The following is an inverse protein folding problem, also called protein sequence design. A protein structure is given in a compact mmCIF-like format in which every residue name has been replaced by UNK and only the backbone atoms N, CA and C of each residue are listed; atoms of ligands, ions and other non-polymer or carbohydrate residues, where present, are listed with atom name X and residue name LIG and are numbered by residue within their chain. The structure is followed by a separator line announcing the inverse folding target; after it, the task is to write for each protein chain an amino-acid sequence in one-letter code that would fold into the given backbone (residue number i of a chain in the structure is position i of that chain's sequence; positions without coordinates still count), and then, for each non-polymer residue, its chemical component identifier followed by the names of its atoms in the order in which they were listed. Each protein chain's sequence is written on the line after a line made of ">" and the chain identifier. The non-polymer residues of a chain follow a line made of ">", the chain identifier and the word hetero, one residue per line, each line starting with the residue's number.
data_IF_446046205560
#
_entry.id   IF_446046205560
#
_cell.length_a   1.000
_cell.length_b   1.000
_cell.length_c   1.000
_cell.angle_alpha   90.00
_cell.angle_beta   90.00
_cell.angle_gamma   90.00
#
_symmetry.space_group_name_H-M   'P 1'
#
loop_
_entity.id
_entity.type
_entity.pdbx_description
1 polymer ?
#
# COMPACT_ATOMS: atom_id res chain seq x y z
N UNK A 1 -0.17 -13.02 -26.74
CA UNK A 1 -0.65 -13.94 -25.74
C UNK A 1 -1.94 -13.17 -25.08
N UNK A 2 -2.84 -14.25 -25.18
CA UNK A 2 -4.17 -13.89 -24.80
C UNK A 2 -3.84 -13.50 -23.34
N UNK A 3 -4.53 -12.36 -23.01
CA UNK A 3 -4.93 -11.89 -21.73
C UNK A 3 -6.37 -11.96 -21.35
N UNK A 4 -6.23 -13.59 -20.41
CA UNK A 4 -7.75 -13.67 -20.52
C UNK A 4 -8.13 -12.82 -18.94
N UNK A 5 -8.94 -12.12 -18.86
CA UNK A 5 -9.75 -11.37 -18.46
C UNK A 5 -9.88 -11.75 -17.43
N UNK A 6 -9.16 -11.14 -15.81
CA UNK A 6 -9.30 -11.41 -14.15
C UNK A 6 -10.49 -11.54 -14.02
N UNK A 7 -10.97 -13.36 -13.62
CA UNK A 7 -12.39 -13.29 -13.12
C UNK A 7 -12.60 -12.73 -11.78
N UNK A 8 -14.11 -11.93 -12.29
CA UNK A 8 -14.62 -11.35 -10.81
C UNK A 8 -14.95 -12.78 -10.00
N UNK A 9 -14.68 -12.75 -8.97
CA UNK A 9 -15.27 -13.50 -7.94
C UNK A 9 -15.92 -12.57 -6.84
N UNK A 10 -17.23 -13.26 -5.91
CA UNK A 10 -17.93 -12.45 -5.45
C UNK A 10 -17.58 -13.01 -4.09
N UNK A 11 -17.59 -12.09 -2.77
CA UNK A 11 -17.38 -12.06 -1.98
C UNK A 11 -18.84 -12.42 -0.52
N UNK A 12 -19.52 -12.88 -1.80
CA UNK A 12 -21.32 -13.08 -1.02
C UNK A 12 -22.12 -14.80 -1.57
N UNK A 13 -20.66 -15.07 -2.41
CA UNK A 13 -20.99 -16.55 -2.89
C UNK A 13 -20.31 -17.72 -1.92
N UNK A 14 -20.97 -18.40 -1.65
CA UNK A 14 -19.73 -19.66 -0.89
C UNK A 14 -19.64 -20.12 -1.28
N UNK A 15 -19.41 -20.68 -3.02
CA UNK A 15 -18.51 -21.31 -4.07
C UNK A 15 -17.49 -20.96 -4.30
N UNK A 16 -17.77 -19.60 -4.97
CA UNK A 16 -16.26 -18.51 -4.70
C UNK A 16 -15.22 -18.22 -3.41
N UNK A 17 -15.88 -18.33 -2.77
CA UNK A 17 -15.09 -18.25 -1.24
C UNK A 17 -14.75 -20.03 -1.06
N UNK A 18 -15.30 -20.31 -1.33
CA UNK A 18 -14.81 -22.29 -1.08
C UNK A 18 -13.43 -22.40 -2.03
N UNK A 19 -13.60 -21.82 -3.34
CA UNK A 19 -12.67 -22.51 -4.50
C UNK A 19 -11.72 -21.72 -4.32
N UNK A 20 -11.90 -20.15 -4.26
CA UNK A 20 -10.37 -19.28 -3.21
C UNK A 20 -9.61 -19.59 -2.21
N UNK A 21 -10.39 -20.42 -1.04
CA UNK A 21 -10.43 -21.40 0.41
C UNK A 21 -9.17 -21.98 0.05
N UNK A 22 -9.69 -23.33 -0.95
CA UNK A 22 -8.89 -24.63 -1.42
C UNK A 22 -7.40 -24.15 -2.63
N UNK A 23 -8.03 -22.93 -3.33
CA UNK A 23 -6.62 -22.64 -4.28
C UNK A 23 -5.68 -22.16 -3.09
N UNK A 24 -6.12 -21.03 -2.19
CA UNK A 24 -4.74 -20.32 -1.46
C UNK A 24 -4.58 -20.98 -0.33
N UNK A 25 -5.16 -22.34 0.04
CA UNK A 25 -4.66 -23.48 1.03
C UNK A 25 -4.87 -22.25 2.83
N UNK A 26 -6.31 -21.49 2.06
CA UNK A 26 -6.45 -20.46 3.69
C UNK A 26 -7.95 -21.09 4.28
N UNK A 27 -8.56 -20.97 5.51
CA UNK A 27 -9.52 -21.28 5.92
C UNK A 27 -10.77 -20.45 5.66
N UNK A 28 -12.11 -20.60 5.92
CA UNK A 28 -13.10 -19.72 5.46
C UNK A 28 -12.98 -18.57 6.89
N UNK A 29 -12.57 -19.02 8.06
CA UNK A 29 -12.56 -18.08 9.31
C UNK A 29 -11.66 -17.03 8.69
N UNK A 30 -10.26 -17.99 7.92
CA UNK A 30 -9.05 -16.06 7.92
C UNK A 30 -9.29 -15.82 6.63
N UNK A 31 -10.35 -16.24 5.85
CA UNK A 31 -10.84 -15.50 4.84
C UNK A 31 -12.08 -14.16 5.43
N UNK A 32 -12.85 -14.94 6.63
CA UNK A 32 -13.92 -13.70 6.94
C UNK A 32 -13.16 -12.78 7.82
N UNK A 33 -11.66 -12.82 8.41
CA UNK A 33 -11.07 -12.54 9.10
C UNK A 33 -10.32 -11.14 8.03
N UNK A 34 -9.88 -11.81 6.88
CA UNK A 34 -9.29 -10.56 5.86
C UNK A 34 -10.19 -9.87 5.41
N UNK A 35 -11.06 -10.23 4.90
CA UNK A 35 -12.39 -9.29 4.72
C UNK A 35 -12.72 -8.21 5.36
N UNK A 36 -12.84 -8.38 7.04
CA UNK A 36 -13.30 -7.57 7.79
C UNK A 36 -12.36 -6.52 8.13
N UNK A 37 -10.96 -6.78 8.39
CA UNK A 37 -9.54 -6.24 8.44
C UNK A 37 -9.45 -5.22 7.40
N UNK A 38 -9.96 -5.68 6.08
CA UNK A 38 -9.93 -4.76 4.93
C UNK A 38 -10.76 -3.82 4.80
N UNK A 39 -11.66 -4.37 5.13
CA UNK A 39 -12.93 -3.15 5.71
C UNK A 39 -12.62 -2.07 6.09
N UNK A 40 -11.92 -2.60 7.57
CA UNK A 40 -11.78 -1.69 8.80
C UNK A 40 -10.65 -0.84 8.36
N UNK A 41 -9.48 -0.84 7.31
CA UNK A 41 -8.44 -0.50 7.35
C UNK A 41 -9.08 0.99 6.15
N UNK A 42 -9.86 0.16 5.49
CA UNK A 42 -10.91 1.12 4.66
C UNK A 42 -11.21 2.75 5.15
N UNK A 43 -11.76 1.95 6.44
CA UNK A 43 -12.59 2.98 7.03
C UNK A 43 -11.73 4.09 7.28
N UNK A 44 -10.56 3.61 8.00
CA UNK A 44 -9.54 4.59 8.49
C UNK A 44 -8.69 5.09 7.48
N UNK A 45 -8.82 4.75 5.98
CA UNK A 45 -8.14 5.36 5.16
C UNK A 45 -7.22 6.86 4.89
N UNK A 46 -6.33 7.31 5.34
CA UNK A 46 -5.78 9.01 4.74
C UNK A 46 -5.78 8.80 3.03
N UNK A 47 -6.95 9.67 2.66
CA UNK A 47 -7.34 9.75 1.36
C UNK A 47 -7.76 11.50 0.81
N UNK A 48 -7.01 12.39 1.71
CA UNK A 48 -7.75 14.06 1.48
C UNK A 48 -8.27 14.09 0.04
N UNK A 49 -6.84 14.09 -0.89
CA UNK A 49 -7.68 14.52 -2.32
C UNK A 49 -8.40 13.40 -2.86
N UNK A 50 -7.85 12.34 -3.30
CA UNK A 50 -9.09 11.43 -4.01
C UNK A 50 -10.48 11.01 -3.55
N UNK A 51 -10.24 11.06 -2.04
CA UNK A 51 -11.54 10.37 -1.42
C UNK A 51 -11.61 8.95 -1.71
N UNK A 52 -10.86 8.48 -2.41
CA UNK A 52 -11.02 7.21 -2.93
C UNK A 52 -10.56 6.24 -2.05
N UNK A 53 -11.69 5.55 -1.15
CA UNK A 53 -11.08 4.73 0.25
C UNK A 53 -10.63 3.16 -0.59
N UNK A 54 -9.20 2.43 -0.25
CA UNK A 54 -9.10 1.77 -0.40
C UNK A 54 -8.59 0.88 1.09
N UNK A 55 -8.50 -0.74 1.10
CA UNK A 55 -8.16 -1.11 2.47
C UNK A 55 -7.53 -2.46 2.09
N UNK A 56 -6.45 -2.69 2.30
CA UNK A 56 -6.25 -3.94 1.78
C UNK A 56 -5.43 -4.96 3.45
N UNK A 57 -5.38 -6.42 3.48
CA UNK A 57 -4.87 -6.85 4.23
C UNK A 57 -4.58 -8.32 3.66
N UNK A 58 -2.85 -8.81 4.48
CA UNK A 58 -2.05 -9.52 4.04
C UNK A 58 -2.22 -11.06 5.18
N UNK A 59 -1.83 -12.39 4.93
CA UNK A 59 -1.74 -13.08 5.47
C UNK A 59 -0.55 -13.48 5.73
N UNK A 60 0.68 -13.28 6.10
CA UNK A 60 1.51 -13.90 5.87
C UNK A 60 1.64 -15.02 6.69
N UNK A 61 2.06 -16.31 6.17
CA UNK A 61 2.77 -17.75 6.52
C UNK A 61 4.39 -17.08 7.09
N UNK A 62 4.69 -16.83 8.46
CA UNK A 62 5.91 -16.64 9.34
C UNK A 62 6.83 -16.52 8.51
N UNK A 63 7.39 -16.32 7.44
CA UNK A 63 8.90 -16.27 7.45
C UNK A 63 9.52 -14.81 7.60
N UNK A 64 9.67 -14.65 8.83
CA UNK A 64 10.54 -12.71 9.55
C UNK A 64 11.72 -13.14 8.08
N UNK A 65 11.43 -12.38 6.93
CA UNK A 65 12.66 -12.26 6.39
C UNK A 65 13.30 -11.06 6.60
N UNK A 66 14.80 -11.90 6.67
CA UNK A 66 15.97 -11.18 7.56
C UNK A 66 16.57 -10.44 6.69
N UNK A 67 16.00 -9.26 6.32
CA UNK A 67 16.30 -8.05 5.49
C UNK A 67 15.50 -6.99 6.53
N UNK A 68 16.40 -6.46 7.13
CA UNK A 68 16.49 -5.37 7.88
C UNK A 68 14.60 -4.31 7.11
N UNK A 69 14.20 -4.10 8.55
CA UNK A 69 13.06 -3.45 8.20
C UNK A 69 12.51 -2.03 7.13
N UNK A 70 12.61 -2.83 6.03
CA UNK A 70 13.01 -1.49 4.43
C UNK A 70 11.45 -1.08 4.15
N UNK A 71 11.39 0.11 4.66
CA UNK A 71 10.04 0.76 4.40
C UNK A 71 9.24 -0.32 2.93
N UNK A 72 8.05 0.00 3.20
CA UNK A 72 7.17 -0.62 1.53
C UNK A 72 7.00 0.26 0.66
N UNK A 73 6.50 -0.10 -0.38
CA UNK A 73 6.51 0.73 -1.62
C UNK A 73 5.89 2.01 -1.19
N UNK A 74 4.31 1.66 -0.38
CA UNK A 74 3.80 3.16 0.24
C UNK A 74 4.43 3.84 1.13
N UNK A 75 5.02 3.59 1.61
CA UNK A 75 6.07 3.94 2.42
C UNK A 75 7.27 5.12 2.26
N UNK A 76 7.71 4.38 1.44
CA UNK A 76 8.60 4.75 0.46
C UNK A 76 7.97 6.63 -0.34
N UNK A 77 6.89 5.74 -0.64
CA UNK A 77 6.18 6.86 -1.62
C UNK A 77 5.71 8.12 -0.70
N UNK A 78 5.17 7.65 0.51
CA UNK A 78 4.77 8.55 1.36
C UNK A 78 5.70 9.72 1.76
N UNK A 79 7.34 9.04 2.04
CA UNK A 79 8.11 9.96 2.67
C UNK A 79 8.45 10.51 2.06
N UNK A 80 8.50 10.39 0.41
CA UNK A 80 9.13 10.82 -1.33
C UNK A 80 7.96 12.65 -1.28
N UNK A 81 7.10 12.19 -0.89
CA UNK A 81 5.50 13.73 -0.90
C UNK A 81 6.66 14.58 0.54
N UNK A 82 7.17 14.53 1.32
CA UNK A 82 7.64 15.27 2.51
C UNK A 82 9.34 15.54 2.70
N UNK A 83 9.75 14.48 2.05
CA UNK A 83 11.27 14.70 2.08
C UNK A 83 11.99 14.11 0.91
N UNK A 84 13.30 15.40 0.29
CA UNK A 84 14.00 14.92 -0.68
C UNK A 84 14.75 13.31 -0.95
N UNK A 85 15.34 13.40 -2.50
CA UNK A 85 15.58 12.12 -2.20
C UNK A 85 16.94 11.33 -1.79
N UNK A 86 17.78 12.80 -1.28
CA UNK A 86 18.94 12.78 -0.30
C UNK A 86 18.48 12.10 0.83
N UNK A 87 17.55 12.29 1.32
CA UNK A 87 16.67 11.74 2.69
C UNK A 87 17.46 10.26 3.43
N UNK A 88 18.45 10.13 4.04
CA UNK A 88 18.90 8.88 5.13
C UNK A 88 17.80 8.29 5.23
N UNK A 89 17.18 7.27 5.22
CA UNK A 89 16.96 6.59 5.61
C UNK A 89 17.48 5.29 6.82
N UNK A 90 17.55 5.03 7.91
CA UNK A 90 18.12 4.05 8.98
C UNK A 90 16.84 2.93 9.09
N UNK A 91 17.42 1.86 8.79
CA UNK A 91 16.45 0.72 8.84
C UNK A 91 17.75 -0.31 10.02
N UNK A 92 17.10 -0.44 11.34
CA UNK A 92 17.08 -1.10 12.13
C UNK A 92 16.89 -2.89 11.95
N UNK A 93 17.84 -3.71 12.27
CA UNK A 93 17.10 -5.23 12.66
C UNK A 93 16.97 -5.24 13.86
N UNK A 94 16.76 -6.95 14.30
CA UNK A 94 15.74 -7.43 15.79
C UNK A 94 17.34 -7.31 16.23
N UNK A 95 18.59 -7.04 16.06
CA UNK A 95 19.48 -7.28 16.72
C UNK A 95 20.47 -6.28 17.16
N UNK A 96 20.10 -5.36 16.63
CA UNK A 96 20.49 -4.04 16.79
C UNK A 96 21.53 -3.44 15.88
N UNK A 97 21.70 -4.20 14.73
CA UNK A 97 22.41 -4.01 13.40
C UNK A 97 21.60 -3.22 12.31
N UNK A 98 22.67 -2.51 11.75
CA UNK A 98 21.45 -1.14 10.77
C UNK A 98 22.03 -0.82 9.87
N UNK A 99 21.01 -0.80 8.55
CA UNK A 99 21.89 -0.21 7.16
C UNK A 99 21.32 1.20 6.82
N UNK A 100 21.97 1.97 6.15
CA UNK A 100 21.58 3.14 6.00
C UNK A 100 21.51 3.95 4.50
N UNK A 101 20.36 3.59 3.83
CA UNK A 101 19.90 4.16 2.61
C UNK A 101 19.81 5.35 1.81
N UNK A 102 20.02 6.46 1.54
CA UNK A 102 19.00 7.12 1.00
C UNK A 102 17.32 6.68 0.25
N UNK A 103 16.53 7.44 0.17
CA UNK A 103 15.29 7.86 -0.28
C UNK A 103 15.84 7.21 -1.82
N UNK A 104 16.33 8.01 -2.92
CA UNK A 104 16.90 7.56 -4.24
C UNK A 104 17.24 6.30 -4.55
N UNK A 105 17.87 5.60 -3.46
CA UNK A 105 18.30 4.20 -3.60
C UNK A 105 17.50 3.08 -3.15
N UNK A 106 15.86 3.68 -2.28
CA UNK A 106 15.21 2.95 -1.79
C UNK A 106 13.75 2.92 -2.94
N UNK A 107 14.16 4.08 -3.74
CA UNK A 107 12.74 4.27 -4.93
C UNK A 107 13.18 5.38 -5.73
N UNK A 108 14.33 4.34 -6.72
CA UNK A 108 14.58 4.85 -7.67
C UNK A 108 13.32 5.86 -8.82
N UNK A 109 14.00 6.31 -9.50
CA UNK A 109 12.61 7.36 -10.44
C UNK A 109 11.54 7.99 -9.96
N UNK A 110 11.28 7.91 -8.39
CA UNK A 110 10.50 8.50 -8.17
C UNK A 110 9.55 9.62 -8.56
N UNK A 111 8.02 9.42 -8.80
CA UNK A 111 7.21 10.18 -8.97
C UNK A 111 7.20 10.98 -7.34
N UNK A 112 7.89 12.53 -7.99
CA UNK A 112 7.56 13.52 -6.67
C UNK A 112 7.03 14.82 -6.90
N UNK A 113 6.56 15.81 -5.88
CA UNK A 113 5.63 16.83 -6.09
C UNK A 113 6.24 17.71 -7.79
N UNK A 114 7.27 17.56 -8.01
CA UNK A 114 7.73 17.99 -9.36
C UNK A 114 7.08 17.64 -10.77
N UNK A 115 7.00 16.45 -10.39
CA UNK A 115 6.04 15.89 -11.15
C UNK A 115 4.78 16.07 -11.56
N UNK A 116 3.91 16.53 -10.51
CA UNK A 116 2.94 17.07 -10.80
C UNK A 116 2.63 18.66 -11.40
N UNK A 117 1.63 18.76 -12.14
CA UNK A 117 1.14 20.16 -12.97
C UNK A 117 0.79 21.23 -11.99
N UNK A 118 2.22 22.49 -12.15
CA UNK A 118 1.87 23.75 -11.15
C UNK A 118 0.74 24.04 -11.22
N UNK A 119 0.05 24.20 -10.39
CA UNK A 119 -1.61 25.13 -10.48
C UNK A 119 -1.04 26.16 -10.95
N UNK A 120 -1.78 25.84 -12.22
CA UNK A 120 -2.16 27.29 -13.16
C UNK A 120 -4.15 26.62 -13.24
N UNK A 121 -5.02 26.36 -12.64
CA UNK A 121 -6.09 25.24 -12.82
C UNK A 121 -7.10 26.25 -11.58
N UNK A 122 -6.40 26.81 -10.04
CA UNK A 122 -7.44 27.05 -9.39
C UNK A 122 -7.33 28.58 -9.48
N UNK A 123 -8.14 29.48 -10.42
CA UNK A 123 -8.44 30.90 -10.16
C UNK A 123 -9.59 30.76 -9.47
N UNK A 124 -10.51 29.77 -8.77
CA UNK A 124 -11.30 29.72 -8.13
C UNK A 124 -11.05 29.41 -6.84
N UNK A 125 -11.03 30.33 -5.08
CA UNK A 125 -10.95 30.23 -4.64
C UNK A 125 -11.84 29.60 -3.56
N UNK A 126 -13.29 29.15 -4.31
CA UNK A 126 -14.17 28.74 -3.81
C UNK A 126 -14.37 27.41 -3.06
N UNK A 127 -13.67 26.61 -3.36
CA UNK A 127 -13.33 25.22 -3.71
C UNK A 127 -12.93 24.67 -2.40
N UNK A 128 -11.82 25.11 -1.60
CA UNK A 128 -11.39 25.02 -0.70
C UNK A 128 -10.31 26.31 0.90
N UNK A 129 -11.67 26.66 1.32
CA UNK A 129 -11.67 27.32 2.00
C UNK A 129 -10.04 27.08 3.26
N UNK A 130 -9.56 28.06 3.44
CA UNK A 130 -8.39 27.75 4.63
C UNK A 130 -9.03 27.50 5.92
#
# INVERSE_FOLDING_TARGET
>A
MATSQPTLLHSNNASDIASSCQTFNITPEQFATLKSRSASAKSTAYCPYSNFRVGATILTRMKISVHTASPCGMCRQFIREFCDLDTPIFMFDKNGDFIVLRLEQLLPLSFGPEALPREKILGDSSIFPR
#
